data_IF_203461670166
#
_entry.id   IF_203461670166
#
_cell.length_a   1.000
_cell.length_b   1.000
_cell.length_c   1.000
_cell.angle_alpha   90.00
_cell.angle_beta   90.00
_cell.angle_gamma   90.00
#
_symmetry.space_group_name_H-M   'P 1'
#
loop_
_entity.id
_entity.type
_entity.pdbx_description
1 polymer ?
#
# COMPACT_ATOMS: atom_id res chain seq x y z
N UNK A 1 8.16 9.18 30.19
CA UNK A 1 9.07 7.89 30.78
C UNK A 1 9.93 8.21 29.04
N UNK A 2 10.83 8.79 29.13
CA UNK A 2 12.32 9.39 28.32
C UNK A 2 13.19 7.80 28.37
N UNK A 3 13.70 7.63 26.64
CA UNK A 3 14.76 6.47 27.19
C UNK A 3 15.88 7.54 26.11
N UNK A 4 16.29 8.46 26.01
CA UNK A 4 17.71 8.55 24.97
C UNK A 4 18.57 7.85 24.99
N UNK A 5 19.29 7.29 24.08
CA UNK A 5 20.19 6.44 23.62
C UNK A 5 20.75 7.15 22.05
N UNK A 6 21.31 8.26 21.89
CA UNK A 6 22.19 8.74 21.45
C UNK A 6 23.41 7.84 22.01
N UNK A 7 24.47 7.03 21.10
CA UNK A 7 26.25 6.75 20.37
C UNK A 7 26.36 6.51 19.68
N UNK A 8 26.64 6.84 18.39
CA UNK A 8 27.38 5.88 17.09
C UNK A 8 28.73 5.90 17.55
N UNK A 9 29.26 4.58 17.24
CA UNK A 9 30.53 4.16 16.93
C UNK A 9 30.99 2.75 15.71
N UNK A 10 30.31 3.33 14.01
CA UNK A 10 30.77 2.62 13.57
C UNK A 10 32.19 2.71 12.76
N UNK A 11 33.17 1.67 13.52
CA UNK A 11 34.12 1.14 12.55
C UNK A 11 34.35 -0.77 12.90
N UNK A 12 35.07 -0.90 11.72
CA UNK A 12 35.22 -2.64 12.23
C UNK A 12 34.73 -3.68 11.28
N UNK A 13 34.81 -3.80 10.52
CA UNK A 13 34.35 -4.67 9.45
C UNK A 13 35.95 -5.09 9.09
N UNK A 14 36.35 -6.54 9.07
CA UNK A 14 36.74 -7.81 8.59
C UNK A 14 37.79 -7.69 9.43
N UNK A 15 37.93 -8.98 9.99
CA UNK A 15 38.76 -10.09 10.32
C UNK A 15 38.02 -10.96 11.61
N UNK A 16 37.52 -12.19 11.34
CA UNK A 16 37.99 -13.37 11.37
C UNK A 16 37.37 -14.42 10.76
N UNK A 17 37.30 -14.93 9.85
CA UNK A 17 37.00 -16.03 9.32
C UNK A 17 38.45 -16.90 9.46
N UNK A 18 38.45 -18.23 9.92
CA UNK A 18 39.52 -19.52 10.21
C UNK A 18 39.73 -19.23 11.82
N UNK A 19 39.67 -19.91 12.86
CA UNK A 19 39.92 -20.79 13.72
C UNK A 19 39.15 -21.89 13.89
N UNK A 20 39.13 -23.10 13.85
CA UNK A 20 38.44 -23.86 14.63
C UNK A 20 38.92 -24.60 15.72
N UNK A 21 37.66 -24.73 16.31
CA UNK A 21 37.79 -26.10 17.45
C UNK A 21 36.50 -26.78 17.77
N UNK A 22 35.74 -27.62 17.07
CA UNK A 22 35.97 -29.34 17.16
C UNK A 22 34.95 -29.44 18.78
N UNK A 23 33.84 -29.42 18.34
CA UNK A 23 33.57 -30.70 19.37
C UNK A 23 32.17 -31.42 19.03
N UNK A 24 32.62 -32.29 18.74
CA UNK A 24 32.07 -34.07 19.38
C UNK A 24 30.38 -34.19 18.39
N UNK A 25 30.07 -34.45 17.39
CA UNK A 25 29.25 -35.27 16.87
C UNK A 25 28.96 -36.87 17.75
N UNK A 26 27.89 -36.85 18.41
CA UNK A 26 27.83 -38.62 18.64
C UNK A 26 26.40 -38.63 17.98
N UNK A 27 26.24 -39.41 16.79
CA UNK A 27 25.13 -40.03 15.97
C UNK A 27 25.14 -41.34 16.95
N UNK A 28 23.79 -41.65 17.85
CA UNK A 28 23.40 -42.70 18.20
C UNK A 28 21.50 -43.00 17.45
N UNK A 29 21.81 -43.40 16.50
CA UNK A 29 20.59 -43.96 16.34
C UNK A 29 20.48 -45.31 17.02
N UNK A 30 19.18 -45.42 17.90
CA UNK A 30 18.62 -46.59 18.62
C UNK A 30 17.29 -46.27 17.64
N UNK A 31 16.85 -47.35 16.76
CA UNK A 31 15.65 -47.95 16.27
C UNK A 31 15.01 -48.26 17.44
N UNK A 32 14.15 -47.77 18.09
CA UNK A 32 12.87 -48.70 18.54
C UNK A 32 11.50 -47.96 17.54
N UNK A 33 10.78 -49.65 17.21
CA UNK A 33 9.81 -48.71 17.21
C UNK A 33 8.40 -48.62 18.04
N UNK A 34 7.67 -47.41 18.26
CA UNK A 34 6.58 -47.75 18.91
C UNK A 34 5.84 -46.58 18.99
N UNK A 35 4.11 -46.87 18.15
CA UNK A 35 3.40 -45.66 18.01
C UNK A 35 3.38 -45.12 19.27
N UNK A 36 3.01 -43.52 19.78
CA UNK A 36 2.98 -43.10 20.57
C UNK A 36 3.08 -41.00 19.64
N UNK A 37 2.20 -40.84 19.60
CA UNK A 37 2.07 -39.11 19.50
C UNK A 37 2.92 -38.39 20.39
N UNK A 38 3.79 -38.11 18.64
CA UNK A 38 4.94 -37.55 19.03
C UNK A 38 4.53 -35.91 19.28
N UNK A 39 4.38 -35.59 20.58
CA UNK A 39 3.74 -34.65 21.29
C UNK A 39 5.13 -33.49 21.42
N UNK A 40 5.45 -32.68 20.54
CA UNK A 40 6.78 -32.01 20.34
C UNK A 40 6.41 -30.97 21.63
N UNK A 41 7.17 -30.52 23.00
CA UNK A 41 7.31 -29.39 23.77
C UNK A 41 7.42 -28.63 23.33
N UNK A 42 6.60 -27.39 23.65
CA UNK A 42 7.31 -25.97 22.18
C UNK A 42 8.23 -25.37 22.69
N UNK A 43 8.91 -25.54 23.78
CA UNK A 43 10.26 -25.55 24.55
C UNK A 43 11.46 -25.86 23.56
N UNK A 44 11.34 -27.00 22.94
CA UNK A 44 12.61 -27.60 22.26
C UNK A 44 12.38 -26.69 20.54
N UNK A 45 13.26 -25.56 20.71
CA UNK A 45 13.47 -24.50 19.77
C UNK A 45 14.12 -24.90 18.10
N UNK A 46 14.54 -26.22 18.02
CA UNK A 46 15.24 -26.75 16.76
C UNK A 46 14.03 -27.45 15.79
N UNK A 47 12.86 -26.90 15.93
CA UNK A 47 12.19 -27.34 14.62
C UNK A 47 12.46 -26.98 13.50
N UNK A 48 13.62 -27.48 12.86
CA UNK A 48 14.45 -26.73 11.76
C UNK A 48 13.52 -26.60 10.40
N UNK A 49 12.30 -27.18 10.29
CA UNK A 49 11.23 -27.22 9.58
C UNK A 49 10.54 -25.45 9.73
N UNK A 50 10.67 -24.83 10.80
CA UNK A 50 10.31 -23.75 10.34
C UNK A 50 11.33 -22.77 10.51
N UNK A 51 12.63 -22.97 9.74
CA UNK A 51 13.56 -22.27 9.40
C UNK A 51 13.35 -22.63 8.10
N UNK A 52 12.38 -23.50 7.17
CA UNK A 52 12.61 -23.39 5.62
C UNK A 52 11.31 -22.34 5.52
N UNK A 53 12.07 -21.54 4.73
CA UNK A 53 10.83 -20.32 4.13
C UNK A 53 9.87 -20.85 3.28
N UNK A 54 9.87 -22.01 2.86
CA UNK A 54 8.65 -22.30 2.04
C UNK A 54 6.94 -22.67 2.94
N UNK A 55 8.10 -23.81 3.73
CA UNK A 55 6.95 -24.07 5.03
C UNK A 55 6.57 -23.05 5.84
N UNK A 56 7.18 -22.13 6.34
CA UNK A 56 6.56 -20.82 7.00
C UNK A 56 6.06 -19.92 6.61
N UNK A 57 5.90 -19.72 4.68
CA UNK A 57 5.26 -19.26 4.03
C UNK A 57 3.93 -19.93 4.29
N UNK A 58 3.72 -21.60 4.10
CA UNK A 58 2.60 -21.99 3.70
C UNK A 58 1.69 -21.99 5.29
N UNK A 59 2.70 -21.86 6.38
CA UNK A 59 1.49 -22.24 7.34
C UNK A 59 1.22 -20.48 7.79
N UNK A 60 2.10 -19.81 7.26
CA UNK A 60 1.37 -18.04 7.54
C UNK A 60 0.73 -18.04 6.44
N UNK A 61 0.39 -18.06 5.40
CA UNK A 61 -0.72 -17.79 4.54
C UNK A 61 -1.79 -18.39 4.95
N UNK A 62 -2.26 -18.97 5.92
CA UNK A 62 -3.39 -19.58 6.96
C UNK A 62 -3.97 -18.92 7.91
N UNK A 63 -3.16 -17.71 8.48
CA UNK A 63 -3.26 -16.46 9.43
C UNK A 63 -4.17 -15.51 8.70
N UNK A 64 -4.71 -14.82 9.59
CA UNK A 64 -5.24 -13.27 9.54
C UNK A 64 -4.80 -12.41 9.55
N UNK A 65 -4.40 -11.42 9.33
CA UNK A 65 -3.99 -10.37 9.35
C UNK A 65 -3.39 -9.58 10.39
N UNK A 66 -4.16 -9.85 11.72
CA UNK A 66 -3.59 -9.31 12.59
C UNK A 66 -2.40 -10.32 13.11
N UNK A 67 -2.54 -11.91 12.88
CA UNK A 67 -1.75 -12.95 13.55
C UNK A 67 -0.59 -12.70 12.68
N UNK A 68 -0.92 -12.53 11.14
CA UNK A 68 0.40 -11.89 10.31
C UNK A 68 1.25 -11.09 11.16
N UNK A 69 0.58 -9.80 11.43
CA UNK A 69 1.05 -8.66 12.68
C UNK A 69 1.82 -9.10 13.38
N UNK A 70 1.86 -10.37 14.52
CA UNK A 70 2.06 -10.73 15.79
C UNK A 70 3.52 -11.65 15.15
N UNK A 71 3.27 -12.15 13.82
CA UNK A 71 4.31 -13.15 13.76
C UNK A 71 5.51 -12.47 13.20
N UNK A 72 5.49 -11.30 12.56
CA UNK A 72 6.12 -9.92 11.93
C UNK A 72 7.22 -9.83 13.10
N UNK A 73 6.84 -10.30 14.54
CA UNK A 73 7.69 -9.62 15.72
C UNK A 73 8.24 -10.94 16.21
N UNK A 74 8.24 -12.62 15.87
CA UNK A 74 8.74 -13.14 16.25
C UNK A 74 10.57 -13.18 16.56
N UNK A 75 11.12 -13.09 14.88
CA UNK A 75 12.21 -12.96 14.50
C UNK A 75 12.06 -12.61 13.12
N UNK A 76 13.97 -12.39 12.71
CA UNK A 76 13.92 -12.04 11.69
C UNK A 76 13.47 -12.73 10.47
N UNK A 77 13.59 -14.05 10.96
CA UNK A 77 13.21 -14.61 9.15
C UNK A 77 11.52 -14.68 9.28
N UNK A 78 10.79 -14.81 10.97
CA UNK A 78 9.21 -14.46 10.52
C UNK A 78 8.55 -13.19 9.62
N UNK A 79 9.92 -12.09 10.28
CA UNK A 79 9.50 -11.04 9.89
C UNK A 79 9.84 -10.54 8.49
N UNK A 80 10.87 -11.13 7.61
CA UNK A 80 11.24 -11.38 6.25
C UNK A 80 9.61 -12.37 5.22
N UNK A 81 8.98 -13.20 5.94
CA UNK A 81 7.95 -14.29 5.47
C UNK A 81 6.86 -13.11 5.71
N UNK A 82 6.83 -13.07 6.62
CA UNK A 82 5.57 -12.20 7.31
C UNK A 82 4.94 -11.01 6.90
N UNK A 83 5.91 -9.88 6.56
CA UNK A 83 5.93 -9.21 5.80
C UNK A 83 5.53 -8.84 4.32
N UNK A 84 6.14 -10.15 3.86
CA UNK A 84 5.70 -10.40 2.13
C UNK A 84 4.07 -9.87 1.81
N UNK A 85 4.73 -9.22 0.51
CA UNK A 85 2.86 -7.96 0.24
C UNK A 85 2.31 -9.14 -0.33
N UNK A 86 2.03 -10.47 -0.79
CA UNK A 86 1.47 -11.75 -1.60
C UNK A 86 0.51 -12.08 -0.38
N UNK A 87 1.55 -12.68 1.21
CA UNK A 87 0.56 -13.37 1.91
C UNK A 87 0.08 -12.07 2.22
N UNK A 88 0.34 -11.23 2.97
CA UNK A 88 -0.63 -9.88 3.66
C UNK A 88 -1.94 -9.52 2.41
N UNK A 89 -1.97 -9.54 1.30
CA UNK A 89 -3.24 -9.42 0.47
C UNK A 89 -4.09 -10.53 -0.05
N UNK A 90 -3.33 -11.45 0.25
CA UNK A 90 -4.29 -13.14 0.45
C UNK A 90 -4.38 -12.90 1.27
N UNK A 91 -4.46 -12.86 2.91
CA UNK A 91 -4.70 -12.77 4.38
C UNK A 91 -5.82 -11.75 3.87
N UNK A 92 -5.78 -10.33 3.80
CA UNK A 92 -6.89 -9.36 3.68
C UNK A 92 -8.01 -9.51 2.90
N UNK A 93 -7.67 -10.45 1.64
CA UNK A 93 -8.65 -10.73 0.66
C UNK A 93 -9.70 -12.12 0.83
N UNK A 94 -8.93 -12.75 1.71
CA UNK A 94 -9.80 -14.18 2.05
C UNK A 94 -10.72 -14.32 3.36
N UNK A 95 -10.59 -13.39 4.24
CA UNK A 95 -12.02 -12.83 4.64
C UNK A 95 -13.61 -12.49 4.12
N UNK A 96 -12.99 -11.48 3.07
CA UNK A 96 -14.07 -10.78 2.77
C UNK A 96 -14.53 -11.31 1.39
N UNK A 97 -13.52 -12.75 0.98
CA UNK A 97 -14.26 -13.42 -0.53
C UNK A 97 -13.86 -12.60 -1.46
N UNK A 98 -12.72 -11.73 -1.56
CA UNK A 98 -12.66 -10.87 -2.28
C UNK A 98 -11.68 -11.24 -3.53
N UNK A 99 -12.38 -11.03 -5.36
CA UNK A 99 -11.46 -11.30 -6.16
C UNK A 99 -10.10 -11.12 -6.32
N UNK A 100 -10.12 -10.15 -6.14
CA UNK A 100 -8.51 -9.31 -6.31
C UNK A 100 -8.94 -8.02 -5.56
N UNK A 101 -7.34 -7.71 -5.06
CA UNK A 101 -7.11 -6.31 -4.48
C UNK A 101 -6.06 -6.00 -5.19
N UNK A 102 -6.52 -4.74 -5.97
CA UNK A 102 -5.23 -3.89 -6.90
C UNK A 102 -4.96 -2.55 -6.00
N UNK A 103 -3.54 -1.96 -6.42
CA UNK A 103 -2.78 -1.21 -5.81
C UNK A 103 -2.22 -1.55 -4.35
N UNK A 104 -0.85 -0.86 -4.23
CA UNK A 104 -0.36 -1.21 -2.57
C UNK A 104 -0.61 0.43 -2.04
N UNK A 105 -1.10 0.37 -0.67
CA UNK A 105 -1.20 1.38 0.15
C UNK A 105 0.42 2.00 0.07
N UNK A 106 0.45 3.37 0.42
CA UNK A 106 1.37 4.18 0.94
C UNK A 106 2.14 3.52 2.15
N UNK A 107 1.26 3.55 3.16
CA UNK A 107 1.19 3.50 4.17
C UNK A 107 0.96 1.85 4.84
N UNK A 108 1.98 0.69 5.82
CA UNK A 108 2.07 -0.65 5.32
C UNK A 108 1.11 -0.77 6.79
N UNK A 109 1.02 0.55 7.69
CA UNK A 109 -0.24 0.22 9.07
C UNK A 109 -1.56 -0.18 8.51
N UNK A 110 -1.60 0.70 7.55
CA UNK A 110 -3.10 -0.02 6.09
C UNK A 110 -3.05 -1.41 6.63
N UNK A 111 -2.61 -2.22 6.15
CA UNK A 111 -2.62 -3.93 6.35
C UNK A 111 -3.21 -4.11 7.75
N UNK A 112 -2.73 -3.49 8.96
CA UNK A 112 -2.43 -4.18 10.61
C UNK A 112 -4.24 -4.39 10.77
N UNK A 113 -5.02 -3.31 10.48
CA UNK A 113 -6.45 -3.58 10.42
C UNK A 113 -7.03 -4.31 9.26
N UNK A 114 -8.55 -5.19 9.33
CA UNK A 114 -9.00 -5.86 8.38
C UNK A 114 -10.46 -5.59 8.92
N UNK A 115 -11.09 -4.69 9.13
CA UNK A 115 -11.82 -3.65 9.80
C UNK A 115 -12.96 -3.42 8.33
N UNK A 116 -14.35 -3.93 8.48
CA UNK A 116 -15.36 -3.54 6.97
C UNK A 116 -15.38 -2.11 6.84
N UNK A 117 -15.50 -1.64 7.80
CA UNK A 117 -15.02 0.07 7.92
C UNK A 117 -13.68 0.58 6.91
N UNK A 118 -12.79 -0.21 6.13
CA UNK A 118 -12.04 0.18 5.84
C UNK A 118 -12.46 0.04 4.26
N UNK A 119 -13.43 -0.71 3.92
CA UNK A 119 -14.01 -0.49 2.92
C UNK A 119 -14.92 0.43 2.50
N UNK A 120 -15.07 1.28 1.03
CA UNK A 120 -16.26 1.93 0.67
C UNK A 120 -16.48 1.74 -0.86
N UNK A 121 -17.89 1.99 -1.11
CA UNK A 121 -18.51 1.91 -2.22
C UNK A 121 -17.91 3.44 -3.21
N UNK A 122 -17.58 3.30 -4.20
CA UNK A 122 -16.85 4.83 -4.80
C UNK A 122 -18.37 5.27 -5.69
N UNK A 123 -18.89 6.28 -5.23
CA UNK A 123 -20.13 6.28 -6.11
C UNK A 123 -20.01 8.02 -6.94
N UNK A 124 -19.92 7.85 -8.27
CA UNK A 124 -20.06 9.20 -9.14
C UNK A 124 -20.93 9.98 -8.79
N UNK A 125 -20.78 11.36 -8.72
CA UNK A 125 -22.16 12.25 -8.50
C UNK A 125 -22.64 12.52 -9.38
N UNK A 126 -24.08 12.53 -9.76
CA UNK A 126 -24.91 12.90 -10.91
C UNK A 126 -25.70 14.54 -10.42
N UNK A 127 -26.13 14.98 -11.37
CA UNK A 127 -27.20 16.39 -11.28
C UNK A 127 -28.05 15.27 -10.26
N UNK A 128 -28.46 16.21 -9.07
CA UNK A 128 -29.81 15.77 -8.43
C UNK A 128 -29.41 14.72 -6.81
N UNK A 129 -27.81 14.27 -7.26
CA UNK A 129 -27.51 13.91 -5.60
C UNK A 129 -27.30 14.77 -4.41
N UNK A 130 -28.00 14.03 -3.60
CA UNK A 130 -27.62 14.40 -1.87
C UNK A 130 -27.00 13.60 -1.33
N UNK A 131 -26.79 13.97 -0.22
CA UNK A 131 -25.87 12.87 0.83
C UNK A 131 -27.03 12.27 1.36
N UNK A 132 -27.81 12.97 1.42
CA UNK A 132 -29.39 12.14 2.19
C UNK A 132 -29.84 10.98 1.28
N UNK A 133 -29.98 11.42 0.08
CA UNK A 133 -30.40 10.46 -1.16
C UNK A 133 -29.64 9.26 -1.00
N UNK A 134 -28.52 9.45 -1.35
CA UNK A 134 -27.37 8.40 -0.94
C UNK A 134 -27.39 7.77 -0.15
N UNK A 135 -27.53 8.32 1.54
CA UNK A 135 -27.49 7.95 2.37
C UNK A 135 -29.24 6.65 2.74
N UNK A 136 -29.71 6.89 1.99
CA UNK A 136 -30.89 5.92 1.73
C UNK A 136 -30.98 5.11 0.89
N UNK A 137 -30.11 5.47 -0.02
CA UNK A 137 -29.88 4.38 -1.32
C UNK A 137 -29.43 2.99 -0.76
N UNK A 138 -27.89 3.91 -0.35
CA UNK A 138 -27.07 2.51 0.26
C UNK A 138 -27.47 2.11 1.57
N UNK A 139 -28.17 2.35 2.53
CA UNK A 139 -28.93 1.72 3.66
C UNK A 139 -27.70 2.38 4.23
N UNK A 140 -27.09 3.60 4.95
CA UNK A 140 -26.00 3.91 5.51
C UNK A 140 -26.40 5.44 6.71
N UNK A 141 -25.94 5.75 7.01
CA UNK A 141 -25.98 7.02 7.64
C UNK A 141 -25.65 8.17 7.11
N UNK A 142 -25.85 9.41 7.22
CA UNK A 142 -25.28 10.43 6.29
C UNK A 142 -24.37 11.01 7.35
N UNK A 143 -24.57 10.82 8.27
CA UNK A 143 -23.04 10.99 8.79
C UNK A 143 -22.03 10.15 8.88
N UNK A 144 -22.07 9.39 9.08
CA UNK A 144 -20.23 8.11 8.10
C UNK A 144 -20.15 8.61 7.03
N UNK A 145 -21.25 8.89 5.68
CA UNK A 145 -20.47 9.48 4.66
C UNK A 145 -20.15 10.18 4.30
N UNK A 146 -20.00 11.62 5.54
CA UNK A 146 -19.78 12.83 5.88
C UNK A 146 -18.29 12.94 6.46
N UNK A 147 -18.04 11.71 7.09
CA UNK A 147 -17.10 11.42 8.08
C UNK A 147 -15.93 10.87 7.35
N UNK A 148 -16.62 9.60 6.57
CA UNK A 148 -15.84 8.53 5.47
C UNK A 148 -15.20 10.09 4.70
N UNK A 149 -16.04 11.24 4.08
CA UNK A 149 -15.20 12.06 2.76
C UNK A 149 -14.44 13.23 3.70
N UNK A 150 -14.65 13.50 4.86
CA UNK A 150 -14.03 14.55 5.81
C UNK A 150 -14.82 15.61 5.18
N UNK A 151 -16.45 16.29 5.18
CA UNK A 151 -17.18 16.86 5.18
C UNK A 151 -17.78 17.34 6.28
N UNK A 152 -18.04 18.60 6.57
CA UNK A 152 -18.96 19.55 7.33
C UNK A 152 -19.73 19.72 7.05
N UNK A 153 -20.14 19.80 5.95
CA UNK A 153 -21.66 20.47 5.58
C UNK A 153 -22.42 19.43 4.23
N UNK A 154 -23.41 19.59 3.87
CA UNK A 154 -23.89 19.13 2.65
C UNK A 154 -23.22 19.52 1.38
N UNK A 155 -22.92 21.06 1.45
CA UNK A 155 -22.68 21.77 0.24
C UNK A 155 -21.55 21.02 -0.61
N UNK A 156 -20.58 20.76 0.24
CA UNK A 156 -19.48 20.14 -0.02
C UNK A 156 -19.20 18.68 -1.21
N UNK A 157 -21.04 18.49 -1.86
CA UNK A 157 -21.10 17.13 -2.32
C UNK A 157 -20.85 17.64 -3.66
N UNK A 158 -21.05 19.15 -3.96
CA UNK A 158 -21.10 19.71 -5.81
C UNK A 158 -19.57 20.36 -5.81
N UNK A 159 -18.84 19.97 -4.72
CA UNK A 159 -17.46 20.54 -5.33
C UNK A 159 -16.60 18.82 -6.14
N UNK A 160 -16.97 17.81 -5.37
CA UNK A 160 -16.27 16.93 -6.03
C UNK A 160 -16.71 15.68 -6.83
N UNK A 161 -16.09 14.73 -7.47
CA UNK A 161 -16.68 14.35 -8.73
C UNK A 161 -17.37 12.97 -8.34
N UNK A 162 -16.75 12.35 -6.93
CA UNK A 162 -17.10 11.13 -6.15
C UNK A 162 -17.31 11.42 -4.99
N UNK A 163 -17.77 10.03 -4.15
CA UNK A 163 -18.41 10.40 -2.91
C UNK A 163 -17.94 8.63 -2.52
N UNK A 164 -17.33 8.99 -1.40
CA UNK A 164 -16.87 7.29 -0.95
C UNK A 164 -18.11 7.14 0.37
N UNK A 165 -18.95 5.55 0.00
CA UNK A 165 -19.39 5.41 0.59
C UNK A 165 -19.87 3.99 1.38
N UNK A 166 -19.77 4.17 2.91
CA UNK A 166 -19.07 3.15 3.62
C UNK A 166 -20.25 1.64 3.57
N UNK A 167 -19.51 0.69 3.63
CA UNK A 167 -19.98 -0.44 3.59
C UNK A 167 -20.88 -1.32 4.54
N UNK A 168 -21.67 -1.43 5.14
CA UNK A 168 -22.79 -1.94 5.95
C UNK A 168 -22.68 -3.59 5.92
N UNK A 169 -23.15 -3.67 4.54
CA UNK A 169 -23.34 -5.45 4.21
C UNK A 169 -21.97 -5.93 3.44
N UNK A 170 -21.32 -6.60 4.50
CA UNK A 170 -20.33 -7.31 3.57
C UNK A 170 -20.10 -8.38 2.41
N UNK A 171 -21.36 -8.67 2.10
CA UNK A 171 -22.06 -9.60 1.04
C UNK A 171 -21.66 -8.98 -0.29
N UNK A 172 -21.19 -7.20 -0.09
CA UNK A 172 -21.42 -6.43 -1.41
C UNK A 172 -19.55 -6.88 -1.86
N UNK A 173 -18.95 -7.14 -1.35
CA UNK A 173 -17.69 -7.61 -1.54
C UNK A 173 -17.44 -8.91 -2.05
N UNK A 174 -18.39 -9.81 -2.13
CA UNK A 174 -18.42 -10.76 -2.39
C UNK A 174 -17.75 -10.41 -4.14
N UNK A 175 -16.34 -11.58 -4.57
CA UNK A 175 -16.46 -11.67 -5.62
C UNK A 175 -16.11 -10.49 -6.18
N UNK A 176 -16.07 -9.23 -5.72
CA UNK A 176 -15.31 -8.28 -5.87
C UNK A 176 -13.70 -7.71 -6.21
N UNK A 177 -13.20 -6.63 -7.40
CA UNK A 177 -11.90 -6.14 -7.11
C UNK A 177 -12.18 -5.14 -6.41
N UNK A 178 -11.41 -4.86 -5.51
CA UNK A 178 -11.10 -3.41 -4.41
C UNK A 178 -9.39 -3.20 -5.10
N UNK A 179 -9.96 -1.92 -4.74
CA UNK A 179 -8.68 -0.70 -5.28
C UNK A 179 -8.42 -0.40 -3.93
N UNK A 180 -6.82 0.03 -3.61
CA UNK A 180 -6.04 0.45 -2.54
C UNK A 180 -6.07 1.90 -3.00
N UNK A 181 -6.30 3.06 -2.71
CA UNK A 181 -6.11 4.73 -3.26
C UNK A 181 -6.04 5.10 -1.93
N UNK A 182 -5.60 6.39 -2.36
CA UNK A 182 -5.59 7.71 -1.35
C UNK A 182 -6.61 8.59 -1.75
N UNK A 183 -8.09 8.84 -1.48
CA UNK A 183 -8.46 9.64 -1.70
C UNK A 183 -7.79 11.31 -1.43
N UNK A 184 -8.30 12.17 -2.43
CA UNK A 184 -7.94 13.42 -2.10
C UNK A 184 -8.57 14.22 -1.11
N UNK A 185 -10.12 14.27 -1.39
CA UNK A 185 -10.85 15.25 -0.39
C UNK A 185 -10.93 14.47 0.77
N UNK A 186 -11.10 13.15 1.16
CA UNK A 186 -11.01 12.30 2.61
C UNK A 186 -9.63 12.54 2.96
N UNK A 187 -8.29 12.63 2.16
CA UNK A 187 -7.00 12.40 3.05
C UNK A 187 -6.83 11.14 3.82
N UNK A 188 -7.05 9.88 2.98
CA UNK A 188 -6.96 8.87 3.93
C UNK A 188 -6.78 7.76 2.75
N UNK A 189 -6.32 6.63 3.06
CA UNK A 189 -6.07 5.68 1.79
C UNK A 189 -7.16 4.47 2.55
N UNK A 190 -8.28 3.89 1.29
CA UNK A 190 -9.70 3.31 1.71
C UNK A 190 -9.24 2.53 0.47
N UNK A 191 -9.95 1.00 1.12
CA UNK A 191 -10.17 -0.19 0.23
C UNK A 191 -11.51 0.26 -0.99
N UNK A 192 -11.47 0.95 -2.10
CA UNK A 192 -12.72 1.22 -2.93
C UNK A 192 -13.20 -0.08 -4.00
N UNK A 193 -14.42 -0.27 -3.88
CA UNK A 193 -14.96 -1.22 -4.79
C UNK A 193 -15.46 -0.07 -5.61
N UNK A 194 -15.26 -0.51 -7.19
CA UNK A 194 -16.47 0.23 -7.97
C UNK A 194 -17.32 -0.13 -8.49
N UNK A 195 -18.70 0.16 -8.56
CA UNK A 195 -19.92 -0.74 -8.84
C UNK A 195 -19.78 -0.91 -10.34
N UNK A 196 -19.75 0.92 -10.98
CA UNK A 196 -19.81 1.08 -12.22
C UNK A 196 -18.77 0.98 -13.31
N UNK A 197 -18.24 -0.25 -12.97
CA UNK A 197 -16.90 -0.41 -14.22
C UNK A 197 -15.54 -0.24 -13.65
N UNK A 198 -14.59 -0.35 -14.19
CA UNK A 198 -12.71 0.05 -13.75
C UNK A 198 -12.90 1.23 -13.60
N UNK A 199 -12.18 1.91 -12.46
CA UNK A 199 -11.99 3.00 -11.87
C UNK A 199 -10.94 3.56 -13.61
N UNK A 200 -11.52 4.57 -13.75
CA UNK A 200 -11.12 5.65 -14.85
C UNK A 200 -9.68 5.90 -14.56
N UNK A 201 -8.67 5.33 -15.45
CA UNK A 201 -7.56 5.04 -15.69
C UNK A 201 -6.74 6.46 -15.46
N UNK A 202 -7.21 7.62 -15.56
CA UNK A 202 -6.51 9.10 -15.89
C UNK A 202 -6.30 9.47 -13.91
N UNK A 203 -7.06 9.01 -12.81
CA UNK A 203 -6.92 9.00 -11.36
C UNK A 203 -5.60 8.15 -10.89
N UNK A 204 -5.13 7.33 -11.62
CA UNK A 204 -3.63 6.83 -10.84
C UNK A 204 -2.16 7.45 -11.56
N UNK A 205 -2.33 8.49 -12.10
CA UNK A 205 -1.03 9.50 -12.13
C UNK A 205 -1.06 10.24 -10.26
N UNK A 206 -1.30 10.36 -9.20
CA UNK A 206 -1.11 10.79 -8.14
C UNK A 206 -0.31 9.93 -7.69
N UNK A 207 0.56 9.11 -8.38
CA UNK A 207 1.64 8.38 -7.35
C UNK A 207 3.00 9.57 -7.74
N UNK A 208 2.82 10.79 -8.42
CA UNK A 208 3.35 11.90 -8.08
C UNK A 208 3.56 12.00 -6.76
N UNK A 209 4.68 11.18 -5.61
CA UNK A 209 4.28 11.16 -4.17
C UNK A 209 4.69 12.42 -4.28
N UNK A 210 3.76 12.60 -2.71
CA UNK A 210 3.92 14.13 -1.75
C UNK A 210 4.99 14.78 -1.70
N UNK A 211 5.83 14.79 -2.16
CA UNK A 211 7.55 15.57 -2.89
C UNK A 211 7.04 16.89 -1.77
N UNK A 212 8.30 16.57 -0.58
CA UNK A 212 8.13 18.23 0.63
C UNK A 212 8.54 19.01 -0.67
N UNK A 213 8.36 20.16 -0.17
CA UNK A 213 8.69 21.52 -1.41
C UNK A 213 9.66 21.67 -1.67
N UNK A 214 10.95 20.84 -0.64
CA UNK A 214 12.31 20.63 -1.54
C UNK A 214 12.63 19.71 -2.60
N UNK A 215 11.54 18.98 -2.66
CA UNK A 215 11.48 17.69 -3.86
C UNK A 215 11.30 18.17 -4.93
N UNK A 216 10.36 19.00 -4.87
CA UNK A 216 9.12 19.48 -5.84
C UNK A 216 10.47 20.77 -6.57
N UNK A 217 11.27 21.69 -5.76
CA UNK A 217 12.07 22.78 -6.51
C UNK A 217 13.29 21.88 -7.01
N UNK A 218 13.75 20.73 -6.70
CA UNK A 218 14.74 20.03 -6.97
C UNK A 218 14.25 19.39 -9.14
N UNK A 219 13.07 19.36 -8.99
CA UNK A 219 12.54 18.46 -9.91
C UNK A 219 12.26 20.00 -10.78
N UNK A 220 11.72 20.79 -10.33
CA UNK A 220 11.79 22.10 -11.09
C UNK A 220 13.02 22.39 -11.64
N UNK A 221 14.15 23.04 -10.90
CA UNK A 221 15.21 23.11 -10.97
C UNK A 221 16.33 22.15 -11.88
N UNK A 222 15.90 20.80 -12.05
CA UNK A 222 16.52 19.68 -13.11
C UNK A 222 15.75 20.33 -14.81
N UNK A 223 14.37 20.26 -14.73
CA UNK A 223 13.70 20.68 -15.56
C UNK A 223 14.16 22.07 -16.35
N UNK A 224 14.74 23.39 -16.16
CA UNK A 224 14.99 24.20 -15.57
C UNK A 224 16.28 24.03 -16.72
N UNK A 225 17.49 23.41 -16.32
CA UNK A 225 18.74 22.80 -16.71
C UNK A 225 18.68 22.24 -18.06
N UNK A 226 17.69 21.37 -18.21
CA UNK A 226 17.30 20.00 -19.49
C UNK A 226 16.58 20.96 -20.29
N UNK A 227 15.73 21.83 -20.44
CA UNK A 227 14.94 22.32 -20.96
C UNK A 227 15.44 23.83 -21.45
N UNK A 228 16.61 24.13 -20.68
CA UNK A 228 17.53 25.83 -21.00
C UNK A 228 16.00 27.14 -20.50
N UNK A 229 15.31 26.32 -20.10
CA UNK A 229 13.82 27.73 -20.04
C UNK A 229 13.68 28.36 -18.26
N UNK A 230 13.20 29.49 -18.23
CA UNK A 230 13.13 29.78 -16.83
C UNK A 230 12.24 29.12 -15.96
N UNK A 231 12.49 29.13 -14.64
CA UNK A 231 11.84 28.76 -13.66
C UNK A 231 10.07 28.46 -13.59
N UNK A 232 9.16 30.05 -14.08
CA UNK A 232 8.11 29.78 -14.15
C UNK A 232 7.38 28.69 -16.05
N UNK A 233 8.18 29.09 -16.72
CA UNK A 233 8.28 27.81 -18.14
C UNK A 233 8.01 26.52 -17.50
N UNK A 234 9.61 26.47 -16.31
CA UNK A 234 9.49 24.50 -16.13
C UNK A 234 8.46 24.51 -15.13
N UNK A 235 7.75 25.22 -14.22
CA UNK A 235 7.01 25.31 -13.29
C UNK A 235 5.58 24.79 -14.19
N UNK A 236 5.35 25.44 -15.52
CA UNK A 236 3.93 25.69 -16.04
C UNK A 236 3.67 24.14 -16.76
N UNK A 237 4.78 23.58 -17.77
CA UNK A 237 5.30 22.06 -18.12
C UNK A 237 5.31 21.60 -17.13
N UNK A 238 5.57 21.55 -16.38
CA UNK A 238 5.32 20.52 -14.66
C UNK A 238 3.98 20.42 -14.47
N UNK A 239 3.43 21.17 -14.07
CA UNK A 239 1.78 21.75 -13.45
C UNK A 239 0.89 21.37 -14.81
N UNK A 240 0.97 20.78 -15.80
CA UNK A 240 0.48 20.24 -16.92
C UNK A 240 0.40 18.88 -17.39
N UNK A 241 1.73 18.33 -16.92
CA UNK A 241 2.11 16.86 -16.72
C UNK A 241 1.69 16.80 -15.58
N UNK A 242 1.24 16.93 -14.94
CA UNK A 242 0.67 16.46 -13.32
C UNK A 242 1.94 16.17 -12.32
N UNK A 243 2.95 16.83 -12.91
CA UNK A 243 3.97 16.63 -11.69
C UNK A 243 5.12 15.43 -12.10
N UNK A 244 5.19 14.71 -13.68
CA UNK A 244 5.83 13.80 -14.22
C UNK A 244 6.40 14.40 -15.31
N UNK A 245 7.81 14.66 -14.65
CA UNK A 245 9.09 15.58 -15.49
C UNK A 245 9.36 14.83 -16.74
N UNK A 246 9.39 13.92 -17.12
CA UNK A 246 9.40 13.09 -18.54
C UNK A 246 8.35 13.56 -19.67
N UNK A 247 6.90 13.71 -18.78
CA UNK A 247 5.93 13.89 -19.73
C UNK A 247 6.01 15.55 -20.42
N UNK A 248 6.81 16.20 -19.02
CA UNK A 248 7.07 17.73 -19.58
C UNK A 248 7.50 17.60 -20.11
N UNK A 249 8.66 17.09 -20.06
CA UNK A 249 9.86 17.09 -21.35
C UNK A 249 9.37 16.52 -22.80
N UNK A 250 8.52 15.86 -22.92
CA UNK A 250 8.19 15.62 -24.01
C UNK A 250 7.10 16.50 -25.01
N UNK A 251 5.97 17.03 -23.70
CA UNK A 251 5.34 18.24 -24.14
C UNK A 251 6.03 19.30 -24.79
N UNK A 252 6.76 19.82 -23.85
CA UNK A 252 8.11 21.00 -24.50
C UNK A 252 9.10 20.63 -25.88
N UNK A 253 9.12 19.24 -25.49
CA UNK A 253 10.13 18.87 -27.41
C UNK A 253 8.78 18.93 -28.38
N UNK A 254 7.58 19.06 -28.38
CA UNK A 254 6.69 18.71 -29.28
C UNK A 254 6.30 20.17 -29.87
N UNK A 255 6.11 20.83 -29.18
CA UNK A 255 5.79 22.52 -29.09
C UNK A 255 6.85 23.15 -29.90
N UNK A 256 8.20 22.26 -29.55
CA UNK A 256 9.78 23.47 -30.19
C UNK A 256 9.79 22.36 -31.34
N UNK A 257 8.79 21.30 -31.47
CA UNK A 257 8.77 20.89 -33.34
C UNK A 257 7.98 21.39 -34.27
N UNK A 258 6.82 21.83 -33.63
CA UNK A 258 5.78 22.25 -33.61
C UNK A 258 6.24 24.01 -34.15
N UNK A 259 7.16 24.89 -34.18
CA UNK A 259 7.09 26.05 -33.90
C UNK A 259 8.25 25.91 -34.95
N UNK A 260 9.24 24.78 -35.40
CA UNK A 260 10.26 24.49 -36.18
C UNK A 260 9.61 24.23 -37.64
N UNK A 261 8.15 23.84 -37.95
CA UNK A 261 7.45 23.07 -38.72
C UNK A 261 6.98 24.78 -39.67
N UNK A 262 6.08 25.32 -38.62
CA UNK A 262 5.68 26.62 -39.15
C UNK A 262 6.92 27.76 -39.51
N UNK A 263 7.88 27.71 -38.39
CA UNK A 263 8.76 28.60 -39.55
C UNK A 263 9.43 28.05 -40.96
N UNK A 264 9.00 27.51 -41.42
CA UNK A 264 9.45 27.07 -42.92
C UNK A 264 8.67 26.41 -44.12
N UNK A 265 7.23 27.20 -43.89
CA UNK A 265 6.46 27.40 -44.52
C UNK A 265 6.35 29.16 -45.42
#
# INVERSE_FOLDING_TARGET
>A
MGCCCDQNEDEDIQNHLLSSSTSSFVSSASSSVDGLSTVISPMNSHFGALNCIDTLRLILSKLAVTDLARACCVCRVWNAVACDNELIVDAFKFPWKLREVVGRPINQSFWKDNGIAKFAVSHRIARGDTVQRLAVKYSVHVMDIKRLNNMMSDHGIYSRERLLIPISNPDILIDRTCYIELDTHAKREVAVIYLEGEPDRKHGSLLTRAMSDQGKKRIIDSLRRIMRVDDETAQYYLSISNGDPRAALSQYSADLQWERHIGSA
#
